data_IF_524861919261
#
_entry.id   IF_524861919261
#
_cell.length_a   1.000
_cell.length_b   1.000
_cell.length_c   1.000
_cell.angle_alpha   90.00
_cell.angle_beta   90.00
_cell.angle_gamma   90.00
#
_symmetry.space_group_name_H-M   'P 1'
#
loop_
_entity.id
_entity.type
_entity.pdbx_description
1 polymer ?
#
# COMPACT_ATOMS: atom_id res chain seq x y z
N UNK A 1 35.74 16.21 -7.23
CA UNK A 1 34.37 16.06 -7.70
C UNK A 1 34.33 15.10 -7.99
N UNK A 2 33.67 13.95 -7.08
CA UNK A 2 33.43 12.70 -7.69
C UNK A 2 32.10 12.83 -8.70
N UNK A 3 31.67 12.30 -9.69
CA UNK A 3 30.78 12.20 -10.76
C UNK A 3 29.88 11.32 -10.26
N UNK A 4 29.40 11.27 -9.46
CA UNK A 4 27.81 10.59 -9.35
C UNK A 4 27.53 10.15 -10.54
N UNK A 5 27.60 9.19 -10.98
CA UNK A 5 26.62 8.26 -11.88
C UNK A 5 25.66 7.93 -12.00
N UNK A 6 24.59 8.32 -11.97
CA UNK A 6 23.20 7.38 -11.89
C UNK A 6 22.85 6.75 -12.34
N UNK A 7 22.29 5.42 -12.17
CA UNK A 7 21.84 4.21 -13.33
C UNK A 7 20.83 4.85 -13.52
N UNK A 8 20.61 4.94 -15.16
CA UNK A 8 19.62 5.17 -15.98
C UNK A 8 18.40 3.71 -15.79
N UNK A 9 17.58 3.77 -15.02
CA UNK A 9 16.93 2.71 -14.96
C UNK A 9 15.70 2.40 -16.03
N UNK A 10 15.63 1.99 -16.78
CA UNK A 10 14.44 1.77 -18.17
C UNK A 10 13.27 1.11 -17.39
N UNK A 11 12.04 1.87 -16.70
CA UNK A 11 10.84 1.03 -16.66
C UNK A 11 9.64 1.79 -17.06
N UNK A 12 8.89 1.41 -17.35
CA UNK A 12 7.63 2.32 -18.09
C UNK A 12 7.05 3.17 -16.40
N UNK A 13 6.46 4.08 -17.01
CA UNK A 13 5.86 4.89 -15.89
C UNK A 13 4.50 4.37 -15.68
N UNK A 14 4.02 3.73 -14.41
CA UNK A 14 2.56 3.37 -14.18
C UNK A 14 1.47 4.57 -14.47
N UNK A 15 0.63 4.43 -15.38
CA UNK A 15 -0.74 5.32 -15.45
C UNK A 15 -1.74 4.61 -14.47
N UNK A 16 -1.96 5.27 -13.48
CA UNK A 16 -3.03 4.68 -12.62
C UNK A 16 -4.47 4.92 -13.63
N UNK A 17 -5.44 4.12 -13.83
CA UNK A 17 -6.77 3.94 -14.25
C UNK A 17 -7.21 5.36 -14.04
N UNK A 18 -8.24 6.17 -15.32
CA UNK A 18 -8.48 7.18 -14.97
C UNK A 18 -10.05 7.47 -14.29
N UNK A 19 -9.74 8.31 -13.19
CA UNK A 19 -11.09 8.57 -12.37
C UNK A 19 -12.19 9.72 -13.12
N UNK A 20 -11.57 10.15 -14.07
CA UNK A 20 -12.52 11.61 -14.74
C UNK A 20 -11.98 11.37 -16.28
N UNK A 21 -13.65 11.46 -16.70
CA UNK A 21 -13.55 11.71 -18.52
C UNK A 21 -14.67 12.72 -18.59
N UNK A 22 -14.00 13.66 -19.18
CA UNK A 22 -13.91 14.95 -19.71
C UNK A 22 -15.61 14.97 -20.31
N UNK A 23 -16.91 15.24 -19.64
CA UNK A 23 -18.37 15.71 -19.87
C UNK A 23 -19.53 14.43 -19.29
N UNK A 24 -18.95 13.74 -18.46
CA UNK A 24 -19.95 12.75 -17.85
C UNK A 24 -19.96 13.23 -16.31
N UNK A 25 -21.13 13.42 -16.05
CA UNK A 25 -21.91 13.99 -14.54
C UNK A 25 -21.46 13.00 -13.65
N UNK A 26 -21.59 11.60 -14.05
CA UNK A 26 -21.54 10.45 -13.27
C UNK A 26 -20.82 9.34 -13.68
N UNK A 27 -19.73 9.04 -13.35
CA UNK A 27 -18.59 8.01 -13.61
C UNK A 27 -18.80 6.82 -13.01
N UNK A 28 -18.80 5.45 -13.25
CA UNK A 28 -18.66 3.79 -12.74
C UNK A 28 -17.16 3.50 -13.02
N UNK A 29 -16.10 4.21 -12.18
CA UNK A 29 -15.08 3.74 -12.00
C UNK A 29 -14.73 1.91 -11.53
N UNK A 30 -14.24 0.98 -12.79
CA UNK A 30 -13.80 -0.27 -12.37
C UNK A 30 -12.39 -0.64 -12.50
N UNK A 31 -11.85 0.65 -13.28
CA UNK A 31 -10.63 0.17 -13.04
C UNK A 31 -9.38 0.32 -12.19
N UNK A 32 -10.07 0.39 -10.99
CA UNK A 32 -9.19 0.14 -9.51
C UNK A 32 -9.70 -0.60 -8.76
N UNK A 33 -9.45 -1.32 -7.93
CA UNK A 33 -9.66 -2.51 -6.43
C UNK A 33 -10.45 -1.50 -5.62
N UNK A 34 -11.08 -0.38 -5.87
CA UNK A 34 -12.19 0.29 -4.89
C UNK A 34 -13.10 -0.15 -4.06
N UNK A 35 -13.42 0.23 -3.18
CA UNK A 35 -14.71 -0.78 -2.59
C UNK A 35 -15.67 0.36 -3.07
N UNK A 36 -16.83 -0.35 -3.67
CA UNK A 36 -18.10 0.27 -3.96
C UNK A 36 -19.35 0.85 -3.56
N UNK A 37 -18.84 0.18 -1.90
CA UNK A 37 -19.43 0.20 -0.93
C UNK A 37 -18.98 1.62 0.61
N UNK A 38 -18.00 2.29 -0.53
CA UNK A 38 -17.43 2.89 0.43
C UNK A 38 -16.51 2.58 2.17
N UNK A 39 -15.85 3.87 2.91
CA UNK A 39 -15.74 2.95 4.18
C UNK A 39 -16.82 2.63 5.20
N UNK A 40 -16.14 1.37 5.57
CA UNK A 40 -17.74 1.05 6.82
C UNK A 40 -17.86 2.32 7.61
N UNK A 41 -19.21 2.28 8.13
CA UNK A 41 -19.76 3.12 9.06
C UNK A 41 -19.07 3.02 10.72
N UNK A 42 -18.28 2.07 11.20
CA UNK A 42 -17.46 1.87 12.11
C UNK A 42 -16.17 2.73 11.82
N UNK A 43 -15.66 2.77 10.71
CA UNK A 43 -14.39 3.29 10.47
C UNK A 43 -14.06 4.82 10.21
N UNK A 44 -15.35 5.28 9.83
CA UNK A 44 -15.75 6.48 9.42
C UNK A 44 -16.20 6.99 10.87
N UNK A 45 -16.75 6.71 11.88
CA UNK A 45 -16.77 7.85 13.43
C UNK A 45 -15.23 7.45 13.65
N UNK A 46 -14.38 6.48 13.19
CA UNK A 46 -12.98 6.95 14.12
C UNK A 46 -12.43 7.80 13.62
N UNK A 47 -12.23 7.90 11.75
CA UNK A 47 -11.55 9.04 11.19
C UNK A 47 -12.05 10.10 11.82
N UNK A 48 -13.46 10.44 11.75
CA UNK A 48 -13.80 11.72 12.01
C UNK A 48 -13.98 11.96 13.39
N UNK A 49 -13.54 11.36 14.29
CA UNK A 49 -13.71 11.53 15.79
C UNK A 49 -12.50 12.93 15.67
N UNK A 50 -13.06 14.08 16.68
CA UNK A 50 -12.01 15.38 16.94
C UNK A 50 -10.91 14.76 17.66
N UNK A 51 -10.65 13.82 18.52
CA UNK A 51 -9.51 13.41 19.35
C UNK A 51 -8.73 12.95 18.64
N UNK A 52 -8.50 12.77 17.33
CA UNK A 52 -7.27 12.02 17.20
C UNK A 52 -6.18 12.96 17.07
N UNK A 53 -5.21 12.61 17.63
CA UNK A 53 -3.71 13.39 17.50
C UNK A 53 -2.93 13.47 16.70
N UNK A 54 -3.04 14.58 15.27
CA UNK A 54 -2.71 14.27 13.99
C UNK A 54 -1.12 14.99 14.12
N UNK A 55 -0.74 15.67 15.58
CA UNK A 55 -0.02 16.32 15.57
C UNK A 55 1.60 15.32 16.21
N UNK A 56 1.36 13.98 16.21
CA UNK A 56 2.19 13.23 16.94
C UNK A 56 2.75 12.20 16.19
N UNK A 57 3.89 11.83 16.24
CA UNK A 57 4.05 10.91 15.04
C UNK A 57 3.68 9.70 15.70
N UNK A 58 3.08 8.98 14.49
CA UNK A 58 2.53 7.53 14.36
C UNK A 58 3.48 6.32 15.27
N UNK A 59 2.94 5.44 16.01
CA UNK A 59 3.88 4.51 16.33
C UNK A 59 4.59 3.87 15.03
N UNK A 60 5.99 3.68 14.64
CA UNK A 60 6.49 3.12 13.99
C UNK A 60 6.62 1.62 13.46
N UNK A 61 6.33 0.99 14.81
CA UNK A 61 6.46 -0.46 14.86
C UNK A 61 4.32 -0.60 14.52
N UNK A 62 3.49 0.05 14.31
CA UNK A 62 2.35 -0.39 14.38
C UNK A 62 1.84 -1.54 15.18
N UNK A 63 1.95 -0.74 16.46
CA UNK A 63 2.04 -2.33 17.47
C UNK A 63 0.38 -2.73 17.84
N UNK A 64 -0.15 -1.44 17.74
CA UNK A 64 -1.45 -1.74 18.29
C UNK A 64 -2.44 -2.35 16.90
N UNK A 65 -2.03 -2.15 15.84
CA UNK A 65 -2.54 -2.55 14.47
C UNK A 65 -2.29 -4.27 14.52
N UNK A 66 -1.27 -4.52 14.74
CA UNK A 66 -0.51 -6.02 14.79
C UNK A 66 -1.20 -6.54 15.74
N UNK A 67 -1.21 -6.35 16.99
CA UNK A 67 -2.36 -6.97 18.14
C UNK A 67 -3.59 -6.83 17.69
N UNK A 68 -3.95 -6.49 17.31
CA UNK A 68 -5.75 -6.60 16.76
C UNK A 68 -5.64 -7.80 15.59
N UNK A 69 -4.59 -8.06 14.38
CA UNK A 69 -4.69 -8.59 13.50
C UNK A 69 -4.42 -10.20 14.17
N UNK A 70 -3.16 -10.02 14.87
CA UNK A 70 -2.97 -11.04 15.60
C UNK A 70 -4.00 -12.04 16.49
N UNK A 71 -4.46 -11.15 17.07
CA UNK A 71 -5.88 -11.80 18.12
C UNK A 71 -7.09 -11.93 16.80
N UNK A 72 -7.24 -11.22 15.93
CA UNK A 72 -8.38 -11.83 14.93
C UNK A 72 -7.96 -12.85 14.25
N UNK A 73 -6.68 -12.99 13.45
CA UNK A 73 -6.19 -14.04 12.71
C UNK A 73 -5.67 -15.31 13.32
N UNK A 74 -5.77 -15.27 14.83
CA UNK A 74 -4.61 -16.31 15.80
C UNK A 74 -3.75 -16.49 14.86
N UNK A 75 -2.93 -15.76 14.55
CA UNK A 75 -1.41 -15.85 14.24
C UNK A 75 -0.36 -15.38 15.33
N UNK A 76 0.85 -15.68 15.44
CA UNK A 76 2.06 -14.78 16.31
C UNK A 76 1.90 -13.25 15.37
N UNK A 77 2.00 -12.32 16.34
CA UNK A 77 2.48 -10.97 16.75
C UNK A 77 3.52 -10.71 15.91
N UNK A 78 4.59 -11.57 16.15
CA UNK A 78 6.02 -11.27 15.32
C UNK A 78 6.22 -11.65 14.37
N UNK A 79 4.99 -12.35 13.99
CA UNK A 79 4.87 -12.45 11.99
C UNK A 79 4.39 -11.45 11.25
N UNK A 80 3.78 -10.37 12.01
CA UNK A 80 3.06 -9.54 11.09
C UNK A 80 3.87 -8.38 10.84
N UNK A 81 4.13 -7.96 9.81
CA UNK A 81 4.93 -6.37 9.25
C UNK A 81 3.21 -5.61 8.78
N UNK A 82 3.26 -4.42 8.79
CA UNK A 82 2.48 -3.29 8.39
C UNK A 82 3.43 -2.90 7.68
N UNK A 83 2.49 -2.35 6.10
CA UNK A 83 3.23 -1.48 5.38
C UNK A 83 1.99 -0.96 4.39
N UNK A 84 3.08 0.49 3.81
CA UNK A 84 1.71 1.56 3.14
C UNK A 84 1.21 0.91 2.12
N UNK A 85 0.42 -0.42 2.18
CA UNK A 85 0.13 -0.77 0.80
C UNK A 85 0.99 -2.14 0.29
N UNK A 86 0.36 -3.28 -0.37
CA UNK A 86 1.17 -3.73 -0.96
C UNK A 86 2.23 -3.34 -1.77
N UNK A 87 2.18 -2.16 -2.21
CA UNK A 87 3.79 -2.32 -3.30
C UNK A 87 4.95 -2.17 -2.12
N UNK A 88 4.62 -1.23 -0.87
CA UNK A 88 5.25 -1.16 -0.21
C UNK A 88 6.28 -2.65 0.17
N UNK A 89 5.37 -3.54 0.80
CA UNK A 89 5.57 -5.01 0.97
C UNK A 89 6.33 -5.90 -0.01
N UNK A 90 5.58 -5.84 -1.02
CA UNK A 90 6.51 -6.42 -2.03
C UNK A 90 7.84 -5.94 -2.46
N UNK A 91 8.09 -4.27 -2.54
CA UNK A 91 9.36 -3.74 -2.19
C UNK A 91 10.48 -4.43 -1.17
N UNK A 92 9.48 -4.28 -0.06
CA UNK A 92 10.08 -5.33 1.40
C UNK A 92 10.71 -6.65 1.27
N UNK A 93 9.90 -7.18 0.52
CA UNK A 93 10.41 -8.58 -0.10
C UNK A 93 11.57 -8.44 -1.23
N UNK A 94 11.51 -8.14 -2.27
CA UNK A 94 12.22 -7.98 -3.00
C UNK A 94 13.39 -7.37 -2.57
N UNK A 95 13.82 -6.39 -1.32
CA UNK A 95 15.36 -5.95 -0.70
C UNK A 95 15.97 -6.77 -0.03
N UNK A 96 15.16 -7.67 0.61
CA UNK A 96 15.59 -8.80 1.47
C UNK A 96 15.78 -9.61 1.00
N UNK A 97 15.23 -10.36 0.03
CA UNK A 97 15.30 -12.24 -0.27
C UNK A 97 16.05 -11.58 -1.63
N UNK A 98 15.86 -10.92 -2.69
CA UNK A 98 16.24 -10.87 -4.20
C UNK A 98 17.85 -10.54 -3.92
N UNK A 99 18.86 -11.21 -4.97
CA UNK A 99 20.12 -11.17 -5.29
C UNK A 99 19.83 -10.28 -6.68
N UNK A 100 21.34 -9.87 -7.26
CA UNK A 100 21.49 -9.89 -8.66
C UNK A 100 21.42 -11.26 -9.28
N UNK A 101 20.86 -11.38 -10.61
CA UNK A 101 20.68 -12.59 -11.51
C UNK A 101 19.58 -13.37 -10.66
N UNK A 102 18.60 -13.05 -9.61
CA UNK A 102 17.37 -13.74 -9.26
C UNK A 102 16.45 -13.69 -10.03
N UNK A 103 15.63 -14.71 -10.16
CA UNK A 103 14.56 -14.32 -11.48
C UNK A 103 13.19 -14.94 -10.33
N UNK A 104 11.81 -13.58 -10.69
CA UNK A 104 11.48 -13.71 -10.05
C UNK A 104 9.72 -14.42 -10.88
N UNK A 105 8.68 -15.10 -10.42
CA UNK A 105 8.41 -15.55 -11.15
C UNK A 105 6.86 -14.77 -11.11
N UNK A 106 5.87 -14.06 -12.00
CA UNK A 106 4.65 -13.25 -11.44
C UNK A 106 3.69 -13.60 -13.12
N UNK A 107 2.73 -13.68 -12.05
CA UNK A 107 1.46 -14.02 -13.52
C UNK A 107 1.38 -12.44 -14.25
N UNK A 108 1.27 -13.10 -15.53
CA UNK A 108 0.95 -12.16 -16.68
C UNK A 108 0.09 -10.91 -16.53
N UNK A 109 -1.17 -11.45 -15.28
CA UNK A 109 -1.75 -10.48 -15.38
C UNK A 109 -2.36 -9.50 -13.90
N UNK A 110 -1.10 -9.11 -13.43
CA UNK A 110 -1.00 -8.48 -12.17
C UNK A 110 -0.33 -6.98 -12.87
N UNK A 111 -0.36 -5.90 -11.76
CA UNK A 111 -0.38 -4.40 -12.10
C UNK A 111 1.37 -4.14 -12.54
#
# INVERSE_FOLDING_TARGET
MTNLKFRKIDVEVYEPGKSQVRKLKKIIKLSANESALGVSTKARKIIFNKNLNFFRYPDGKSKKLREQISKKFKCDFKRIICGAGSDEIIQMLCQLFLQPKDEVIVPNTVF
#
